data_IF_200594824480
#
_entry.id   IF_200594824480
#
_cell.length_a   1.000
_cell.length_b   1.000
_cell.length_c   1.000
_cell.angle_alpha   90.00
_cell.angle_beta   90.00
_cell.angle_gamma   90.00
#
_symmetry.space_group_name_H-M   'P 1'
#
loop_
_entity.id
_entity.type
_entity.pdbx_description
1 polymer ?
#
# COMPACT_ATOMS: atom_id res chain seq x y z
N UNK A 1 -4.03 -33.57 -22.32
CA UNK A 1 -3.53 -32.47 -22.25
C UNK A 1 -2.87 -31.78 -20.97
N UNK A 2 -1.65 -31.83 -20.56
CA UNK A 2 -1.22 -31.76 -19.04
C UNK A 2 -0.97 -29.78 -19.07
N UNK A 3 -2.00 -29.67 -18.62
CA UNK A 3 -2.12 -27.82 -18.19
C UNK A 3 -0.67 -27.59 -17.96
N UNK A 4 0.57 -27.52 -18.50
CA UNK A 4 2.07 -27.06 -17.95
C UNK A 4 1.53 -26.01 -17.04
N UNK A 5 1.90 -26.18 -15.48
CA UNK A 5 1.09 -25.49 -14.31
C UNK A 5 3.03 -24.41 -14.26
N UNK A 6 2.84 -23.13 -14.36
CA UNK A 6 4.14 -22.43 -14.52
C UNK A 6 4.65 -22.45 -12.98
N UNK A 7 6.05 -22.55 -12.81
CA UNK A 7 6.40 -22.73 -11.86
C UNK A 7 6.13 -20.91 -10.96
N UNK A 8 6.50 -21.03 -9.54
CA UNK A 8 6.56 -19.79 -8.83
C UNK A 8 7.78 -19.26 -9.14
N UNK A 9 7.92 -17.85 -8.79
CA UNK A 9 8.98 -16.73 -8.89
C UNK A 9 10.33 -17.55 -8.61
N UNK A 10 9.96 -17.84 -7.28
CA UNK A 10 11.53 -18.14 -6.36
C UNK A 10 11.31 -19.66 -6.36
N UNK A 11 10.28 -20.95 -6.66
CA UNK A 11 10.04 -21.83 -6.52
C UNK A 11 11.77 -22.89 -7.16
N UNK A 12 12.42 -22.47 -8.10
CA UNK A 12 13.24 -23.29 -8.90
C UNK A 12 14.83 -23.07 -8.51
N UNK A 13 15.02 -21.41 -8.10
CA UNK A 13 16.22 -21.81 -6.93
C UNK A 13 16.12 -22.16 -5.44
N UNK A 14 14.83 -21.95 -4.60
CA UNK A 14 14.36 -22.47 -3.85
C UNK A 14 14.48 -23.80 -3.66
N UNK A 15 14.04 -25.09 -4.57
CA UNK A 15 14.32 -26.12 -4.74
C UNK A 15 15.71 -26.69 -4.83
N UNK A 16 16.55 -25.98 -5.09
CA UNK A 16 17.93 -26.00 -5.73
C UNK A 16 18.90 -26.18 -4.13
N UNK A 17 18.42 -25.03 -3.38
CA UNK A 17 19.01 -24.63 -1.69
C UNK A 17 19.41 -25.88 -0.90
N UNK A 18 20.52 -25.66 -0.13
CA UNK A 18 20.56 -27.13 1.04
C UNK A 18 19.17 -26.44 1.80
N UNK A 19 19.14 -27.52 2.42
CA UNK A 19 17.99 -27.23 4.22
C UNK A 19 18.95 -26.29 4.80
N UNK A 20 19.81 -26.29 4.96
CA UNK A 20 20.55 -25.62 5.94
C UNK A 20 20.78 -23.97 5.56
N UNK A 21 20.84 -23.70 4.32
CA UNK A 21 20.65 -22.04 3.58
C UNK A 21 19.69 -21.54 3.84
N UNK A 22 18.24 -23.25 3.45
CA UNK A 22 17.00 -22.46 3.39
C UNK A 22 16.42 -22.02 4.66
N UNK A 23 17.16 -22.94 5.66
CA UNK A 23 16.64 -22.30 7.53
C UNK A 23 17.37 -20.91 7.80
N UNK A 24 18.64 -21.23 7.26
CA UNK A 24 19.36 -19.58 7.46
C UNK A 24 18.47 -18.33 6.76
N UNK A 25 18.22 -18.52 5.26
CA UNK A 25 17.43 -17.18 4.84
C UNK A 25 16.19 -17.04 5.22
N UNK A 26 15.61 -18.27 5.58
CA UNK A 26 14.48 -17.84 6.37
C UNK A 26 14.33 -17.38 7.99
N UNK A 27 15.25 -17.74 8.73
CA UNK A 27 15.76 -17.17 9.76
C UNK A 27 15.98 -15.34 9.22
N UNK A 28 16.78 -15.16 8.56
CA UNK A 28 17.43 -14.49 8.23
C UNK A 28 15.71 -13.17 7.56
N UNK A 29 15.27 -13.63 6.93
CA UNK A 29 14.09 -12.94 5.91
C UNK A 29 12.77 -12.28 7.37
N UNK A 30 12.56 -13.74 8.32
CA UNK A 30 11.97 -13.19 9.67
C UNK A 30 12.09 -12.26 10.66
N UNK A 31 13.39 -12.54 10.68
CA UNK A 31 14.45 -11.08 11.75
C UNK A 31 14.43 -9.91 11.27
N UNK A 32 14.82 -9.66 10.01
CA UNK A 32 14.49 -9.03 9.25
C UNK A 32 12.79 -7.92 8.96
N UNK A 33 11.90 -8.81 9.24
CA UNK A 33 10.82 -8.58 9.10
C UNK A 33 9.90 -8.21 10.85
N UNK A 34 10.89 -8.54 11.93
CA UNK A 34 10.65 -8.46 12.79
C UNK A 34 11.32 -6.81 13.26
N UNK A 35 12.36 -6.77 12.70
CA UNK A 35 13.52 -5.55 12.71
C UNK A 35 12.85 -4.23 12.28
N UNK A 36 12.05 -4.61 11.09
CA UNK A 36 11.35 -3.94 10.00
C UNK A 36 10.21 -3.04 10.88
N UNK A 37 9.30 -4.49 11.31
CA UNK A 37 7.80 -4.13 12.13
C UNK A 37 8.18 -3.41 13.62
N UNK A 38 9.77 -2.71 13.90
CA UNK A 38 9.89 -1.86 14.98
C UNK A 38 10.09 -0.46 13.83
N UNK A 39 10.21 -0.23 12.98
CA UNK A 39 10.31 0.94 12.35
C UNK A 39 8.99 1.96 11.62
N UNK A 40 8.18 0.93 11.85
CA UNK A 40 6.41 1.21 11.36
C UNK A 40 6.39 2.00 12.06
N UNK A 41 5.68 3.66 11.17
CA UNK A 41 5.34 4.54 12.06
C UNK A 41 4.18 4.35 12.89
N UNK A 42 4.29 4.69 13.89
CA UNK A 42 3.11 4.53 15.34
C UNK A 42 1.93 5.80 15.08
N UNK A 43 0.90 5.04 15.18
CA UNK A 43 -0.08 5.91 15.28
C UNK A 43 -0.77 6.50 16.80
N UNK A 44 0.11 5.89 17.53
CA UNK A 44 -0.26 6.31 19.23
C UNK A 44 -1.41 5.53 19.70
N UNK A 45 -1.71 4.56 19.05
CA UNK A 45 -2.99 3.76 19.71
C UNK A 45 -2.17 2.74 19.24
N UNK A 46 -2.20 1.89 20.54
CA UNK A 46 -1.34 0.42 20.73
C UNK A 46 -2.01 -0.85 19.56
N UNK A 47 -3.64 -0.56 19.88
CA UNK A 47 -4.26 -1.72 19.22
C UNK A 47 -4.09 -1.28 17.63
N UNK A 48 -3.87 -0.52 17.31
CA UNK A 48 -4.17 0.10 15.54
C UNK A 48 -2.31 -0.48 15.10
N UNK A 49 -1.82 0.25 15.81
CA UNK A 49 -0.56 -0.29 15.76
C UNK A 49 0.26 -2.01 15.48
N UNK A 50 -0.35 -2.52 16.66
CA UNK A 50 -0.20 -3.48 16.89
C UNK A 50 -1.10 -4.63 15.37
N UNK A 51 -1.78 -4.25 15.12
CA UNK A 51 -2.38 -4.81 13.90
C UNK A 51 -1.63 -4.55 12.63
N UNK A 52 -1.50 -2.92 12.51
CA UNK A 52 -0.71 -2.37 11.28
C UNK A 52 1.05 -3.66 11.10
N UNK A 53 1.65 -3.95 12.27
CA UNK A 53 2.93 -4.34 12.66
C UNK A 53 2.14 -5.86 11.92
N UNK A 54 1.34 -6.27 12.39
CA UNK A 54 1.19 -7.73 11.94
C UNK A 54 0.80 -7.85 10.58
N UNK A 55 -0.04 -6.81 9.86
CA UNK A 55 -0.39 -6.85 8.95
C UNK A 55 1.14 -7.10 7.76
N UNK A 56 1.92 -6.24 8.29
CA UNK A 56 3.53 -5.48 7.88
C UNK A 56 4.59 -6.99 7.91
N UNK A 57 4.39 -7.54 8.58
CA UNK A 57 4.75 -9.08 9.15
C UNK A 57 4.21 -9.86 8.31
N UNK A 58 3.32 -10.36 8.87
CA UNK A 58 2.43 -11.63 7.59
C UNK A 58 2.58 -11.49 6.52
N UNK A 59 2.06 -10.14 6.05
CA UNK A 59 1.73 -10.22 4.23
C UNK A 59 2.66 -10.34 3.54
N UNK A 60 4.05 -9.90 3.72
CA UNK A 60 5.10 -10.53 2.67
C UNK A 60 5.19 -11.92 2.80
N UNK A 61 5.25 -12.03 4.10
CA UNK A 61 5.77 -13.67 4.45
C UNK A 61 4.90 -14.67 4.00
N UNK A 62 3.78 -14.52 3.72
CA UNK A 62 2.83 -15.44 2.83
C UNK A 62 3.08 -15.15 1.42
N UNK A 63 3.05 -13.94 0.87
CA UNK A 63 3.19 -14.03 -0.31
C UNK A 63 4.49 -14.62 -0.36
N UNK A 64 5.89 -14.11 -0.10
CA UNK A 64 7.38 -15.21 -0.30
C UNK A 64 7.01 -16.72 -0.28
N UNK A 65 6.35 -17.60 0.93
CA UNK A 65 5.81 -18.83 1.18
C UNK A 65 5.10 -19.48 -0.40
N UNK A 66 3.89 -18.29 -0.66
CA UNK A 66 3.10 -18.96 -1.97
C UNK A 66 4.18 -18.25 -3.52
N UNK A 67 5.37 -18.28 -3.22
CA UNK A 67 6.16 -18.50 -4.93
C UNK A 67 6.87 -19.09 -4.49
N UNK A 68 7.57 -19.84 -3.12
CA UNK A 68 8.94 -20.72 -2.72
C UNK A 68 8.04 -22.12 -3.34
N UNK A 69 6.66 -22.31 -2.91
CA UNK A 69 6.15 -23.63 -3.09
C UNK A 69 4.87 -23.50 -3.62
N UNK A 70 4.83 -22.68 -4.94
CA UNK A 70 3.30 -22.76 -5.44
C UNK A 70 2.80 -23.98 -6.43
N UNK A 71 3.92 -24.94 -6.81
CA UNK A 71 3.42 -26.13 -7.20
C UNK A 71 2.51 -27.12 -6.70
N UNK A 72 3.18 -26.67 -4.75
CA UNK A 72 2.77 -28.03 -3.73
C UNK A 72 0.92 -27.87 -3.83
N UNK A 73 0.72 -26.22 -3.96
CA UNK A 73 -0.50 -26.42 -3.20
C UNK A 73 -2.03 -26.72 -4.63
N UNK A 74 -2.83 -27.32 -4.14
CA UNK A 74 -3.94 -27.24 -5.24
C UNK A 74 -4.46 -26.35 -6.07
N UNK A 75 -4.86 -26.54 -6.70
CA UNK A 75 -5.31 -25.91 -8.10
C UNK A 75 -6.31 -24.51 -7.34
N UNK A 76 -7.40 -25.19 -6.76
CA UNK A 76 -7.87 -23.97 -5.86
C UNK A 76 -7.46 -23.37 -5.11
N UNK A 77 -6.67 -23.44 -4.32
CA UNK A 77 -5.96 -22.91 -3.02
C UNK A 77 -5.02 -22.48 -3.89
N UNK A 78 -4.42 -22.00 -4.89
CA UNK A 78 -3.61 -21.52 -5.51
C UNK A 78 -4.37 -20.57 -6.55
N UNK A 79 -5.47 -20.83 -7.15
CA UNK A 79 -6.28 -19.68 -7.41
C UNK A 79 -6.94 -19.20 -6.86
N UNK A 80 -7.46 -19.23 -5.61
CA UNK A 80 -7.66 -17.92 -4.35
C UNK A 80 -6.72 -17.56 -3.52
N UNK A 81 -5.25 -17.97 -3.05
CA UNK A 81 -4.37 -17.18 -2.90
C UNK A 81 -3.55 -16.06 -3.77
N UNK A 82 -3.81 -16.20 -5.07
CA UNK A 82 -3.41 -15.60 -5.86
C UNK A 82 -4.63 -14.35 -6.23
N UNK A 83 -6.12 -14.88 -5.97
CA UNK A 83 -7.14 -13.84 -5.78
C UNK A 83 -7.05 -13.05 -4.92
N UNK A 84 -6.64 -13.30 -3.92
CA UNK A 84 -6.65 -12.59 -2.41
C UNK A 84 -5.66 -11.48 -2.71
N UNK A 85 -4.33 -12.18 -3.11
CA UNK A 85 -3.16 -11.14 -3.14
C UNK A 85 -3.41 -9.87 -4.16
N UNK A 86 -4.41 -10.59 -5.39
CA UNK A 86 -4.21 -9.24 -5.85
C UNK A 86 -5.60 -8.41 -5.75
N UNK A 87 -6.55 -8.89 -4.99
CA UNK A 87 -8.02 -8.22 -4.75
C UNK A 87 -7.27 -7.60 -3.30
N UNK A 88 -7.01 -7.73 -2.29
CA UNK A 88 -6.40 -7.15 -1.01
C UNK A 88 -5.16 -6.03 -1.06
N UNK A 89 -4.26 -6.52 -2.16
CA UNK A 89 -2.77 -5.60 -2.63
C UNK A 89 -3.70 -4.18 -3.68
N UNK A 90 -4.39 -4.56 -5.00
CA UNK A 90 -4.98 -3.83 -5.64
C UNK A 90 -6.88 -2.63 -4.63
N UNK A 91 -6.84 -2.98 -3.93
CA UNK A 91 -8.08 -2.77 -2.94
C UNK A 91 -7.50 -1.44 -2.05
N UNK A 92 -6.56 -2.25 -1.07
CA UNK A 92 -5.70 -1.61 -0.48
C UNK A 92 -5.00 -0.70 -1.12
N UNK A 93 -4.25 -0.34 -1.96
CA UNK A 93 -3.24 0.35 -2.88
C UNK A 93 -4.69 1.59 -2.62
N UNK A 94 -5.61 1.40 -3.77
CA UNK A 94 -6.60 2.17 -3.90
C UNK A 94 -7.21 2.59 -3.16
N UNK A 95 -7.40 2.49 -1.28
CA UNK A 95 -8.17 3.03 -0.38
C UNK A 95 -6.82 4.07 0.29
N UNK A 96 -5.47 3.65 0.27
CA UNK A 96 -4.45 4.49 0.67
C UNK A 96 -4.91 5.47 -0.28
N UNK A 97 -4.50 5.78 -1.94
CA UNK A 97 -4.45 6.51 -2.35
C UNK A 97 -5.56 7.52 -2.62
N UNK A 98 -6.93 7.44 -2.16
CA UNK A 98 -8.13 8.04 -2.01
C UNK A 98 -8.30 8.51 -0.55
N UNK A 99 -7.49 8.24 0.43
CA UNK A 99 -6.96 8.82 1.70
C UNK A 99 -5.80 9.79 1.46
N UNK A 100 -4.60 9.42 0.84
CA UNK A 100 -3.52 10.43 0.26
C UNK A 100 -4.52 11.47 -0.17
N UNK A 101 -5.22 11.16 -1.23
CA UNK A 101 -5.77 12.36 -2.19
C UNK A 101 -6.88 13.18 -1.42
N UNK A 102 -7.53 12.73 -0.59
CA UNK A 102 -8.46 13.06 0.26
C UNK A 102 -7.85 14.39 1.41
N UNK A 103 -6.75 13.59 2.66
CA UNK A 103 -6.04 14.87 2.59
C UNK A 103 -5.63 15.31 2.38
N UNK A 104 -4.96 15.26 1.31
CA UNK A 104 -4.28 16.48 0.23
C UNK A 104 -5.20 17.50 0.08
N UNK A 105 -6.37 17.15 -0.45
CA UNK A 105 -7.85 18.12 -0.97
C UNK A 105 -7.91 18.57 0.35
N UNK A 106 -8.63 17.99 1.58
CA UNK A 106 -8.74 18.84 2.77
C UNK A 106 -7.65 19.84 3.33
N UNK A 107 -6.19 19.55 3.35
CA UNK A 107 -5.65 20.06 3.35
C UNK A 107 -4.87 22.09 2.87
N UNK A 108 -5.29 21.53 1.40
CA UNK A 108 -5.31 22.27 0.46
C UNK A 108 -6.10 23.53 0.80
N UNK A 109 -7.43 22.75 1.24
CA UNK A 109 -8.66 24.03 1.58
C UNK A 109 -8.85 24.34 2.49
N UNK A 110 -8.58 23.95 3.53
CA UNK A 110 -7.93 24.63 4.84
C UNK A 110 -6.84 25.67 5.06
N UNK A 111 -5.77 25.53 4.03
CA UNK A 111 -5.02 26.58 3.68
C UNK A 111 -5.27 27.67 2.79
N UNK A 112 -5.97 27.47 1.95
CA UNK A 112 -6.91 28.48 1.28
C UNK A 112 -7.85 29.07 2.01
N UNK A 113 -8.80 28.61 2.59
CA UNK A 113 -9.23 29.21 3.78
C UNK A 113 -8.38 30.24 4.85
N UNK A 114 -7.46 29.81 5.45
CA UNK A 114 -6.68 30.52 5.97
C UNK A 114 -5.77 31.62 5.59
N UNK A 115 -5.66 31.56 4.34
CA UNK A 115 -4.94 32.52 3.65
C UNK A 115 -5.79 33.46 3.24
N UNK A 116 -6.56 33.27 2.30
CA UNK A 116 -7.88 34.04 1.36
C UNK A 116 -9.44 34.47 2.13
N UNK A 117 -9.40 33.72 3.05
CA UNK A 117 -11.18 33.45 3.63
C UNK A 117 -11.43 34.32 4.76
N UNK A 118 -9.96 33.84 6.19
CA UNK A 118 -9.87 34.05 7.31
C UNK A 118 -9.42 35.43 7.93
N UNK A 119 -9.01 35.83 6.99
CA UNK A 119 -8.58 37.71 6.99
C UNK A 119 -9.73 38.36 6.78
N UNK A 120 -10.82 37.81 6.09
CA UNK A 120 -12.23 38.69 5.97
C UNK A 120 -12.87 38.84 6.70
N UNK A 121 -12.95 37.72 7.64
CA UNK A 121 -13.63 37.62 9.07
C UNK A 121 -13.34 38.21 10.06
N UNK A 122 -11.89 38.52 9.64
CA UNK A 122 -11.24 39.26 11.35
C UNK A 122 -11.38 40.76 10.81
N UNK A 123 -11.30 41.37 9.55
CA UNK A 123 -11.49 42.56 9.59
C UNK A 123 -12.46 43.67 9.39
N UNK A 124 -13.83 42.68 9.63
CA UNK A 124 -15.34 42.95 9.89
C UNK A 124 -16.15 43.32 8.63
N UNK A 125 -15.88 42.72 7.57
CA UNK A 125 -16.59 42.48 6.30
C UNK A 125 -17.30 40.99 6.31
N UNK A 126 -18.28 41.04 6.93
CA UNK A 126 -19.07 39.62 7.30
C UNK A 126 -19.52 39.34 5.77
N UNK A 127 -20.18 40.18 4.83
CA UNK A 127 -20.40 39.85 3.88
C UNK A 127 -19.45 39.45 2.43
N UNK A 128 -18.09 39.85 2.42
CA UNK A 128 -17.40 39.55 1.59
C UNK A 128 -16.65 38.09 2.01
N UNK A 129 -16.53 37.95 3.45
CA UNK A 129 -15.88 36.84 4.04
C UNK A 129 -16.54 35.43 3.51
N UNK A 130 -18.39 36.21 3.69
CA UNK A 130 -19.24 34.79 3.19
C UNK A 130 -19.41 34.58 1.77
N UNK A 131 -19.44 35.70 1.23
CA UNK A 131 -18.88 35.81 -0.09
C UNK A 131 -17.52 34.72 -1.04
N UNK A 132 -16.68 34.70 0.12
CA UNK A 132 -15.18 34.45 -0.43
C UNK A 132 -15.31 32.57 0.25
N UNK A 133 -16.13 32.24 1.24
CA UNK A 133 -16.59 31.32 1.55
C UNK A 133 -17.21 30.41 1.09
N UNK A 134 -18.43 31.19 0.06
CA UNK A 134 -19.31 30.37 -0.58
C UNK A 134 -18.63 29.85 -1.74
N UNK A 135 -17.77 30.79 -1.95
CA UNK A 135 -17.09 30.41 -3.57
C UNK A 135 -15.51 29.64 -3.28
N UNK A 136 -15.44 29.24 -2.11
CA UNK A 136 -14.38 27.96 -1.94
C UNK A 136 -15.20 26.81 -1.90
N UNK A 137 -16.23 27.40 -1.21
CA UNK A 137 -16.70 25.63 -1.03
C UNK A 137 -17.32 25.10 -2.55
N UNK A 138 -17.86 25.74 -3.12
CA UNK A 138 -17.89 25.65 -4.39
C UNK A 138 -16.98 25.26 -4.94
N UNK A 139 -15.23 26.32 -5.46
CA UNK A 139 -14.83 25.82 -6.39
C UNK A 139 -13.51 24.83 -5.91
N UNK A 140 -13.37 24.29 -4.54
CA UNK A 140 -12.65 23.19 -4.35
C UNK A 140 -13.46 22.15 -4.24
N UNK A 141 -14.23 21.57 -4.69
CA UNK A 141 -15.03 20.34 -5.36
C UNK A 141 -14.11 20.40 -7.08
N UNK A 142 -14.67 21.27 -7.64
CA UNK A 142 -14.60 21.40 -8.75
C UNK A 142 -13.19 21.39 -8.98
N UNK A 143 -12.07 22.09 -8.55
CA UNK A 143 -10.92 22.15 -8.46
C UNK A 143 -10.51 20.46 -7.95
N UNK A 144 -10.74 19.94 -6.83
CA UNK A 144 -10.28 18.30 -6.45
C UNK A 144 -11.07 17.75 -7.60
N UNK A 145 -12.17 17.50 -8.27
CA UNK A 145 -12.36 16.61 -9.66
C UNK A 145 -11.85 17.28 -10.63
N UNK A 146 -10.91 18.03 -11.08
CA UNK A 146 -10.65 18.54 -12.20
C UNK A 146 -9.13 18.02 -12.27
N UNK A 147 -8.20 18.25 -10.79
CA UNK A 147 -7.23 17.71 -10.31
C UNK A 147 -7.19 16.15 -10.17
N UNK A 148 -7.81 15.47 -9.62
CA UNK A 148 -8.26 13.72 -9.85
C UNK A 148 -8.14 13.46 -11.46
N UNK A 149 -8.52 14.10 -12.23
CA UNK A 149 -8.84 14.17 -13.96
C UNK A 149 -7.47 14.31 -14.24
N UNK A 150 -7.07 15.30 -13.98
CA UNK A 150 -5.93 15.94 -14.97
C UNK A 150 -5.18 14.87 -14.37
N UNK A 151 -4.56 14.53 -13.07
CA UNK A 151 -3.23 13.35 -12.83
C UNK A 151 -3.61 12.04 -13.20
N UNK A 152 -5.09 12.06 -13.52
CA UNK A 152 -5.03 10.32 -14.24
C UNK A 152 -5.18 9.68 -12.69
N UNK A 153 -5.30 9.96 -11.69
CA UNK A 153 -5.43 9.21 -10.27
C UNK A 153 -6.41 8.19 -10.32
N UNK A 154 -7.02 7.64 -11.05
CA UNK A 154 -8.20 6.83 -11.54
C UNK A 154 -7.29 5.87 -11.63
N UNK A 155 -6.34 5.62 -12.71
CA UNK A 155 -5.51 4.40 -13.61
C UNK A 155 -4.47 4.04 -12.37
N UNK A 156 -3.67 5.28 -11.89
CA UNK A 156 -2.83 5.52 -10.80
C UNK A 156 -3.23 4.28 -9.61
N UNK A 157 -4.30 4.62 -9.20
CA UNK A 157 -4.75 4.42 -8.03
C UNK A 157 -5.17 2.83 -8.00
N UNK A 158 -6.16 3.18 -8.96
CA UNK A 158 -7.23 1.25 -9.13
C UNK A 158 -6.23 0.57 -10.42
N UNK A 159 -5.97 1.03 -11.24
CA UNK A 159 -5.18 0.16 -12.48
C UNK A 159 -4.14 0.16 -12.36
N UNK A 160 -3.59 0.55 -12.04
CA UNK A 160 -2.00 0.07 -12.07
C UNK A 160 -1.51 -0.70 -10.70
N UNK A 161 -2.20 -0.62 -9.80
CA UNK A 161 -1.81 -1.94 -8.68
C UNK A 161 -2.00 -3.07 -9.12
N UNK A 162 -3.33 -2.86 -9.52
CA UNK A 162 -3.82 -4.49 -9.97
C UNK A 162 -3.85 -5.26 -11.34
N UNK A 163 -3.08 -4.10 -12.32
CA UNK A 163 -2.65 -4.62 -13.35
C UNK A 163 -1.04 -4.89 -13.08
N UNK A 164 0.10 -4.55 -12.04
CA UNK A 164 1.24 -4.48 -12.06
C UNK A 164 0.93 -6.09 -11.13
N UNK A 165 0.26 -5.65 -10.19
CA UNK A 165 -0.16 -7.45 -9.56
C UNK A 165 -0.28 -8.63 -10.34
N UNK A 166 -1.40 -8.44 -11.54
CA UNK A 166 -1.83 -9.41 -12.15
C UNK A 166 -0.53 -9.70 -12.99
N UNK A 167 0.47 -9.15 -13.25
CA UNK A 167 1.39 -9.24 -14.50
C UNK A 167 2.41 -9.97 -13.59
N UNK A 168 2.90 -9.82 -12.47
CA UNK A 168 4.17 -10.08 -11.12
C UNK A 168 3.05 -11.46 -10.76
N UNK A 169 1.49 -11.55 -10.47
CA UNK A 169 1.45 -12.93 -9.82
C UNK A 169 1.13 -13.78 -10.84
N UNK A 170 0.36 -13.69 -12.13
CA UNK A 170 -0.29 -14.61 -13.17
C UNK A 170 0.40 -14.70 -14.18
N UNK A 171 1.62 -13.44 -14.50
CA UNK A 171 1.99 -13.80 -15.90
C UNK A 171 3.17 -14.38 -15.89
N UNK A 172 4.39 -13.97 -14.27
CA UNK A 172 5.50 -14.90 -14.06
C UNK A 172 6.30 -14.31 -15.07
N UNK A 173 6.64 -13.17 -15.23
CA UNK A 173 7.61 -12.86 -16.95
C UNK A 173 8.94 -12.67 -16.26
N UNK A 174 8.83 -12.92 -14.85
CA UNK A 174 10.20 -13.12 -14.09
C UNK A 174 10.65 -14.22 -13.17
N UNK A 175 11.35 -14.93 -13.31
CA UNK A 175 11.82 -16.55 -13.12
C UNK A 175 13.37 -15.94 -12.09
N UNK A 176 13.50 -16.24 -10.79
CA UNK A 176 14.72 -16.27 -10.13
C UNK A 176 15.14 -17.45 -10.30
N UNK A 177 16.13 -17.84 -11.19
CA UNK A 177 17.47 -18.35 -11.52
C UNK A 177 18.38 -18.78 -10.50
N UNK A 178 18.74 -17.13 -9.97
CA UNK A 178 20.00 -16.91 -9.13
C UNK A 178 19.71 -16.95 -8.23
N UNK A 179 20.64 -16.68 -6.91
CA UNK A 179 20.46 -16.24 -5.51
C UNK A 179 20.26 -14.76 -5.40
N UNK A 180 20.82 -13.76 -6.42
CA UNK A 180 21.12 -12.41 -6.70
C UNK A 180 19.20 -11.74 -6.96
N UNK A 181 18.88 -12.88 -8.24
CA UNK A 181 17.38 -12.37 -8.29
C UNK A 181 16.17 -12.75 -7.21
N UNK A 182 16.89 -13.73 -6.26
CA UNK A 182 15.64 -14.41 -5.86
C UNK A 182 15.90 -13.93 -4.40
N UNK A 183 16.60 -13.36 -3.80
CA UNK A 183 17.04 -12.29 -2.93
C UNK A 183 16.61 -11.06 -3.08
N UNK A 184 16.93 -10.60 -4.57
CA UNK A 184 16.11 -9.22 -5.09
C UNK A 184 14.49 -9.26 -4.70
N UNK A 185 13.80 -10.24 -5.28
CA UNK A 185 12.75 -10.48 -5.56
C UNK A 185 12.26 -10.60 -4.12
N UNK A 186 12.24 -11.49 -3.09
CA UNK A 186 12.05 -11.68 -1.77
C UNK A 186 12.15 -10.39 -0.40
N UNK A 187 13.24 -9.60 -0.92
CA UNK A 187 13.65 -8.22 -0.12
C UNK A 187 12.73 -7.43 -0.49
N UNK A 188 12.33 -6.91 -2.05
CA UNK A 188 11.73 -6.25 -2.51
C UNK A 188 10.45 -6.80 -1.92
N UNK A 189 9.89 -7.67 -2.13
CA UNK A 189 8.68 -8.16 -1.33
C UNK A 189 8.07 -7.42 -0.30
N UNK A 190 9.16 -7.62 0.87
CA UNK A 190 9.40 -7.23 2.22
C UNK A 190 9.38 -5.64 2.27
N UNK A 191 10.68 -5.19 1.55
CA UNK A 191 10.43 -3.77 1.49
C UNK A 191 9.24 -2.89 1.39
N UNK A 192 8.71 -3.03 -0.08
CA UNK A 192 7.39 -2.71 -0.39
C UNK A 192 5.90 -3.04 0.66
N UNK A 193 6.09 -4.75 1.34
CA UNK A 193 5.17 -4.85 2.30
C UNK A 193 5.15 -3.30 3.16
N UNK A 194 6.56 -3.27 4.03
CA UNK A 194 6.77 -2.33 4.98
C UNK A 194 6.66 -0.56 5.11
N UNK A 195 6.54 -0.48 3.63
CA UNK A 195 7.12 0.76 3.08
C UNK A 195 5.11 1.21 2.94
N UNK A 196 4.50 0.40 2.36
CA UNK A 196 2.72 -0.19 2.14
C UNK A 196 2.58 0.04 3.76
N UNK A 197 2.86 -0.43 4.92
CA UNK A 197 2.50 -0.52 6.32
C UNK A 197 2.65 0.92 6.51
N UNK A 198 3.67 1.50 6.76
CA UNK A 198 4.23 2.89 7.15
C UNK A 198 3.21 3.95 6.21
N UNK A 199 3.30 3.79 5.47
CA UNK A 199 2.49 4.91 4.50
C UNK A 199 0.75 4.83 5.17
N UNK A 200 0.39 3.66 5.38
CA UNK A 200 -1.09 3.00 6.25
C UNK A 200 -0.81 4.24 7.63
N UNK A 201 0.23 3.94 8.25
CA UNK A 201 -0.15 4.21 9.33
C UNK A 201 0.27 6.32 9.52
N UNK A 202 0.92 6.50 8.91
CA UNK A 202 0.93 7.62 8.37
C UNK A 202 0.20 8.45 8.39
N UNK A 203 -0.81 7.73 7.14
CA UNK A 203 -2.19 8.28 7.29
C UNK A 203 -3.67 8.08 8.04
N UNK A 204 -3.13 6.78 8.43
CA UNK A 204 -4.38 6.98 9.92
C UNK A 204 -3.84 7.43 11.17
N UNK A 205 -2.89 8.19 11.27
CA UNK A 205 -2.45 9.09 12.32
C UNK A 205 -2.68 10.19 11.70
N UNK A 206 -2.68 10.90 10.58
CA UNK A 206 -3.14 12.07 10.20
C UNK A 206 -4.55 12.33 10.84
N UNK A 207 -5.74 11.06 10.35
CA UNK A 207 -6.71 11.01 10.30
C UNK A 207 -7.20 11.34 12.24
N UNK A 208 -6.50 10.26 12.62
CA UNK A 208 -6.59 10.15 13.88
C UNK A 208 -6.30 12.08 14.80
N UNK A 209 -5.51 12.26 14.24
CA UNK A 209 -5.33 13.95 14.91
C UNK A 209 -6.38 15.12 14.12
N UNK A 210 -6.84 14.56 13.76
CA UNK A 210 -7.86 15.15 12.68
C UNK A 210 -9.42 15.16 13.58
N UNK A 211 -9.40 14.03 13.94
CA UNK A 211 -10.86 13.25 14.11
C UNK A 211 -11.20 12.91 15.65
N UNK A 212 -9.92 12.61 16.09
CA UNK A 212 -9.74 12.51 17.55
C UNK A 212 -9.10 13.84 18.43
N UNK A 213 -9.45 14.56 19.02
CA UNK A 213 -9.22 15.40 20.05
C UNK A 213 -8.43 14.86 21.10
N UNK A 214 -6.95 15.36 21.69
CA UNK A 214 -6.05 14.94 22.39
C UNK A 214 -6.63 15.60 23.86
#
# INVERSE_FOLDING_TARGET
>A
MTAIVKRGITEDYWSLMSEDRKFGWELFTRSLAIVAAWFVVKTDITAIDCVIAAFAGFTPLFIIRSQRSFRRYSKNVRKRLLGVIVLLGGTGAAVLGLLYFGIALLSSVAQTYATEVAPFRHRADPLMANIMFALLLFTAPVAGVKTWRSLRMSELVFDLPKRSLKRLVLQRKYVADTFVTFAHFELSAQVAGFAYASTCAQIIKVYLSVFVPK
#
